data_IF_054065610740
#
_entry.id   IF_054065610740
#
_cell.length_a   1.000
_cell.length_b   1.000
_cell.length_c   1.000
_cell.angle_alpha   90.00
_cell.angle_beta   90.00
_cell.angle_gamma   90.00
#
_symmetry.space_group_name_H-M   'P 1'
#
loop_
_entity.id
_entity.type
_entity.pdbx_description
1 polymer ?
#
# COMPACT_ATOMS: atom_id res chain seq x y z
N UNK A 1 17.46 20.61 23.93
CA UNK A 1 17.89 19.92 25.77
C UNK A 1 17.38 20.98 26.07
N UNK A 2 16.34 21.31 27.25
CA UNK A 2 16.07 22.20 28.35
C UNK A 2 15.88 21.62 29.54
N UNK A 3 16.80 21.31 30.17
CA UNK A 3 16.71 20.27 31.12
C UNK A 3 14.71 20.85 31.93
N UNK A 4 13.74 20.49 32.33
CA UNK A 4 13.03 19.81 33.30
C UNK A 4 13.68 20.43 34.42
N UNK A 5 13.41 22.03 34.96
CA UNK A 5 13.53 22.28 36.31
C UNK A 5 13.01 21.78 37.67
N UNK A 6 13.27 20.71 38.10
CA UNK A 6 12.66 20.29 39.51
C UNK A 6 12.80 21.76 40.53
N UNK A 7 11.64 22.28 40.11
CA UNK A 7 11.19 23.44 41.07
C UNK A 7 10.10 22.43 42.51
N UNK A 8 10.90 22.78 43.56
CA UNK A 8 10.27 22.27 44.78
C UNK A 8 8.81 22.62 45.10
N UNK A 9 7.86 21.41 45.54
CA UNK A 9 6.79 21.09 45.60
C UNK A 9 6.62 22.46 46.66
N UNK A 10 5.92 23.46 46.32
CA UNK A 10 4.88 24.38 47.39
C UNK A 10 4.33 23.68 49.00
N UNK A 11 4.54 24.33 50.13
CA UNK A 11 3.94 23.65 51.19
C UNK A 11 2.75 23.03 51.33
N UNK A 12 1.92 24.07 50.31
CA UNK A 12 0.51 23.70 49.56
C UNK A 12 0.10 22.55 49.47
N UNK A 13 1.02 21.76 48.57
CA UNK A 13 0.80 20.72 48.00
C UNK A 13 1.12 19.49 48.51
N UNK A 14 2.33 19.22 49.08
CA UNK A 14 2.46 18.65 50.11
C UNK A 14 1.87 17.74 51.24
N UNK A 15 0.67 19.03 51.78
CA UNK A 15 -0.37 18.58 52.46
C UNK A 15 -1.83 18.20 52.08
N UNK A 16 -1.99 18.58 50.81
CA UNK A 16 -2.59 18.20 49.34
C UNK A 16 -2.59 16.37 48.90
N UNK A 17 -1.03 16.00 48.57
CA UNK A 17 -0.78 15.01 48.74
C UNK A 17 -1.22 13.76 49.97
N UNK A 18 -0.43 14.27 51.02
CA UNK A 18 -1.32 13.41 52.48
C UNK A 18 -2.95 13.45 52.73
N UNK A 19 -3.52 14.51 52.30
CA UNK A 19 -4.74 14.39 52.43
C UNK A 19 -5.23 12.88 51.35
N UNK A 20 -4.94 13.54 50.28
CA UNK A 20 -5.16 12.38 48.87
C UNK A 20 -4.94 10.87 49.02
N UNK A 21 -3.65 10.67 50.21
CA UNK A 21 -2.82 9.39 50.17
C UNK A 21 -3.61 8.54 51.18
N UNK A 22 -4.55 9.69 52.57
CA UNK A 22 -5.49 9.23 53.68
C UNK A 22 -6.45 9.25 53.05
N UNK A 23 -7.21 9.64 52.00
CA UNK A 23 -8.65 9.58 51.27
C UNK A 23 -8.41 8.21 50.24
N UNK A 24 -7.55 7.92 50.06
CA UNK A 24 -6.95 6.45 49.47
C UNK A 24 -6.70 5.13 50.08
N UNK A 25 -6.67 5.71 51.70
CA UNK A 25 -6.20 4.77 52.53
C UNK A 25 -4.99 4.21 52.54
N UNK A 26 -3.89 5.03 51.13
CA UNK A 26 -2.82 4.44 51.45
C UNK A 26 -1.86 4.98 52.59
N UNK A 27 -0.82 4.39 52.80
CA UNK A 27 0.49 4.59 53.69
C UNK A 27 1.73 5.47 52.89
N UNK A 28 2.83 6.46 53.17
CA UNK A 28 3.57 6.69 52.66
C UNK A 28 4.96 5.30 52.44
N UNK A 29 4.51 4.50 53.26
CA UNK A 29 5.15 3.48 53.20
C UNK A 29 5.53 2.28 52.24
N UNK A 30 3.95 2.56 51.59
CA UNK A 30 3.20 1.99 50.35
C UNK A 30 3.55 2.16 49.21
N UNK A 31 4.27 3.00 48.73
CA UNK A 31 4.30 4.15 47.97
C UNK A 31 6.16 4.09 47.32
N UNK A 32 6.35 4.11 46.12
CA UNK A 32 7.64 3.89 45.48
C UNK A 32 7.89 5.11 45.76
N UNK A 33 9.89 5.29 45.83
CA UNK A 33 10.20 6.66 45.88
C UNK A 33 9.82 7.98 45.13
N UNK A 34 9.21 7.57 43.77
CA UNK A 34 8.89 8.48 42.81
C UNK A 34 7.86 8.98 43.05
N UNK A 35 7.08 9.62 43.69
CA UNK A 35 5.60 10.37 43.60
C UNK A 35 5.20 10.94 42.07
N UNK A 36 4.25 11.03 41.76
CA UNK A 36 3.90 11.79 40.26
C UNK A 36 2.82 12.33 40.25
N UNK A 37 2.30 13.53 40.28
CA UNK A 37 1.09 14.42 40.16
C UNK A 37 1.12 14.84 38.69
N UNK A 38 -0.60 14.07 38.28
CA UNK A 38 -0.45 14.16 37.23
C UNK A 38 -1.68 16.10 37.27
N UNK A 39 -1.22 16.34 36.40
CA UNK A 39 -2.45 17.68 35.99
C UNK A 39 -2.78 17.76 34.40
N UNK A 40 -4.19 18.48 34.49
CA UNK A 40 -4.37 18.70 32.94
C UNK A 40 -3.66 20.02 32.47
N UNK A 41 -2.88 19.77 30.84
CA UNK A 41 -2.30 21.67 30.92
C UNK A 41 -4.06 22.62 30.83
N UNK A 42 -3.74 23.82 30.59
CA UNK A 42 -4.68 24.61 31.15
C UNK A 42 -4.74 25.05 29.37
N UNK A 43 -4.87 24.54 28.28
CA UNK A 43 -4.72 24.77 26.78
C UNK A 43 -5.76 23.56 26.56
N UNK A 44 -6.34 23.70 25.57
CA UNK A 44 -7.31 22.99 24.86
C UNK A 44 -7.12 21.53 24.85
N UNK A 45 -7.21 20.48 25.62
CA UNK A 45 -7.15 19.32 25.88
C UNK A 45 -7.16 18.55 24.36
N UNK A 46 -8.23 19.00 23.83
CA UNK A 46 -8.56 18.46 22.36
C UNK A 46 -7.83 18.76 21.36
N UNK A 47 -6.31 19.01 21.96
CA UNK A 47 -5.38 19.11 20.18
C UNK A 47 -6.12 18.48 19.23
N UNK A 48 -6.77 18.67 18.26
CA UNK A 48 -7.12 18.19 16.61
C UNK A 48 -5.56 18.00 15.79
N UNK A 49 -4.31 18.56 16.46
CA UNK A 49 -3.10 17.88 16.13
C UNK A 49 -2.57 16.51 16.12
N UNK A 50 -3.03 16.06 17.37
CA UNK A 50 -3.05 14.85 17.19
C UNK A 50 -4.62 13.52 17.08
N UNK A 51 -3.90 12.50 16.91
CA UNK A 51 -4.67 11.32 16.29
C UNK A 51 -3.63 10.05 16.98
N UNK A 52 -4.63 9.14 17.96
CA UNK A 52 -4.10 7.69 18.21
C UNK A 52 -4.11 7.04 16.93
N UNK A 53 -3.20 6.06 16.60
CA UNK A 53 -2.84 4.94 15.21
C UNK A 53 -2.47 3.94 16.09
N UNK A 54 -3.49 2.78 15.72
CA UNK A 54 -2.97 1.30 16.47
C UNK A 54 -2.05 0.81 15.62
N UNK A 55 -0.66 0.51 15.70
CA UNK A 55 0.29 -0.27 15.31
C UNK A 55 0.57 -1.69 15.48
N UNK A 56 0.31 -2.40 14.98
CA UNK A 56 0.68 -4.09 14.57
C UNK A 56 2.38 -3.75 14.84
N UNK A 57 2.66 -4.74 14.84
CA UNK A 57 4.04 -5.20 14.45
C UNK A 57 4.36 -5.35 13.00
N UNK A 58 3.67 -5.56 12.60
CA UNK A 58 4.37 -5.26 11.07
C UNK A 58 4.56 -4.06 11.07
N UNK A 59 3.49 -3.05 10.61
CA UNK A 59 3.22 -1.41 10.69
C UNK A 59 4.57 -1.36 11.56
N UNK A 60 4.84 -1.44 13.08
CA UNK A 60 6.04 -1.31 13.63
C UNK A 60 7.48 -1.39 13.05
N UNK A 61 7.32 -2.69 12.44
CA UNK A 61 8.79 -2.65 11.75
C UNK A 61 9.20 -1.97 10.22
N UNK A 62 8.16 -1.52 9.96
CA UNK A 62 8.26 -0.86 8.53
C UNK A 62 8.47 0.83 9.23
N UNK A 63 8.21 0.82 10.81
CA UNK A 63 8.39 2.19 10.91
C UNK A 63 9.43 2.90 12.03
N UNK A 64 10.23 1.22 12.22
CA UNK A 64 11.45 1.04 12.84
C UNK A 64 12.35 1.36 11.65
N UNK A 65 12.43 0.84 10.80
CA UNK A 65 13.48 0.77 9.30
C UNK A 65 13.22 1.81 8.41
N UNK A 66 12.39 3.48 9.42
CA UNK A 66 12.22 4.68 8.44
C UNK A 66 11.48 4.23 6.93
N UNK A 67 10.83 3.32 7.13
CA UNK A 67 9.62 3.18 5.54
C UNK A 67 8.40 4.32 6.15
N UNK A 68 8.24 4.52 4.78
CA UNK A 68 7.48 5.46 4.48
C UNK A 68 5.82 4.63 4.62
N UNK A 69 5.17 5.30 5.17
CA UNK A 69 3.72 5.36 5.15
C UNK A 69 2.97 6.40 4.47
N UNK A 70 1.78 6.16 3.55
CA UNK A 70 1.12 6.84 3.03
C UNK A 70 -0.62 6.67 3.47
N UNK A 71 -0.91 7.36 3.60
CA UNK A 71 -2.50 7.86 4.37
C UNK A 71 -3.12 8.22 2.28
N UNK A 72 -4.42 7.70 1.83
CA UNK A 72 -4.65 7.62 0.39
C UNK A 72 -5.99 7.58 0.59
N UNK A 73 -6.81 8.71 -0.13
CA UNK A 73 -8.03 8.46 -0.18
C UNK A 73 -8.56 10.01 -0.60
N UNK A 74 -9.82 9.82 -1.33
CA UNK A 74 -10.15 11.19 -2.30
C UNK A 74 -11.14 11.65 -1.27
N UNK A 75 -11.86 12.82 -1.80
CA UNK A 75 -13.39 13.72 -1.32
C UNK A 75 -13.95 12.56 -0.66
N UNK A 76 -14.71 11.60 -1.61
CA UNK A 76 -15.54 10.48 -1.85
C UNK A 76 -15.38 9.32 -0.97
N UNK A 77 -14.06 8.96 -0.58
CA UNK A 77 -13.84 7.54 -0.26
C UNK A 77 -13.41 7.52 1.22
N UNK A 78 -13.57 6.23 1.87
CA UNK A 78 -12.97 6.06 3.33
C UNK A 78 -11.83 6.26 3.22
N UNK A 79 -10.36 6.63 4.07
CA UNK A 79 -9.05 6.64 3.74
C UNK A 79 -8.35 5.57 4.37
N UNK A 80 -7.14 5.03 3.15
CA UNK A 80 -6.20 4.01 3.62
C UNK A 80 -5.11 4.55 4.05
N UNK A 81 -4.53 3.31 4.82
CA UNK A 81 -2.68 3.48 5.01
C UNK A 81 -2.06 2.35 4.16
N UNK A 82 -1.21 2.56 3.48
CA UNK A 82 -0.74 2.07 2.64
C UNK A 82 0.83 2.22 2.99
N UNK A 83 1.50 0.81 2.84
CA UNK A 83 2.88 0.81 2.91
C UNK A 83 3.29 0.65 1.59
N UNK A 84 4.34 0.13 1.01
CA UNK A 84 4.70 -0.06 0.32
C UNK A 84 4.45 -1.54 -0.55
N UNK A 85 4.13 -2.24 -0.04
CA UNK A 85 4.08 -3.63 0.27
C UNK A 85 3.00 -4.01 0.33
N UNK A 86 1.51 -3.04 0.97
CA UNK A 86 0.49 -3.71 1.38
C UNK A 86 -1.05 -2.69 1.96
N UNK A 87 -1.91 -2.59 1.80
CA UNK A 87 -2.64 -1.51 2.09
C UNK A 87 -3.66 -2.18 3.36
N UNK A 88 -4.27 -0.90 3.83
CA UNK A 88 -4.89 -1.14 5.18
C UNK A 88 -6.07 -0.82 5.18
N UNK A 89 -6.94 -0.96 5.55
CA UNK A 89 -8.42 -0.06 6.04
C UNK A 89 -8.31 0.74 7.40
N UNK A 90 -8.73 2.10 7.44
CA UNK A 90 -8.20 2.95 8.25
C UNK A 90 -9.75 3.23 9.09
N UNK A 91 -10.27 2.82 10.44
CA UNK A 91 -11.16 3.05 10.80
C UNK A 91 -11.24 3.70 12.10
N UNK A 92 -12.22 4.32 12.66
CA UNK A 92 -12.25 5.41 13.75
C UNK A 92 -13.08 4.88 14.46
N UNK A 93 -12.16 4.28 15.77
CA UNK A 93 -12.70 3.09 16.91
C UNK A 93 -13.13 3.96 18.23
N UNK A 94 -14.12 3.85 18.65
CA UNK A 94 -14.41 4.77 19.87
C UNK A 94 -13.75 3.94 21.13
N UNK A 95 -13.39 4.60 22.41
CA UNK A 95 -12.84 3.48 23.78
C UNK A 95 -14.29 3.98 24.76
N UNK A 96 -14.18 3.26 25.76
CA UNK A 96 -15.23 3.97 26.78
C UNK A 96 -14.64 4.28 27.68
N UNK A 97 -12.97 4.30 27.95
CA UNK A 97 -12.19 4.81 28.69
C UNK A 97 -11.69 5.88 27.95
N UNK A 98 -11.31 7.05 29.06
CA UNK A 98 -10.45 8.03 28.65
C UNK A 98 -8.95 7.46 28.43
N UNK A 99 -8.42 7.90 26.58
CA UNK A 99 -6.73 7.95 26.89
C UNK A 99 -5.70 9.10 27.33
N UNK A 100 -5.44 9.22 28.10
CA UNK A 100 -4.50 10.05 28.37
C UNK A 100 -2.86 10.39 28.20
N UNK A 101 -2.65 11.11 26.79
CA UNK A 101 -1.22 11.31 26.34
C UNK A 101 -0.78 12.26 27.24
N UNK A 102 0.55 11.77 28.05
CA UNK A 102 1.46 11.71 28.86
C UNK A 102 2.34 11.64 28.31
N UNK A 103 3.33 13.18 28.89
CA UNK A 103 4.60 12.94 28.55
C UNK A 103 5.47 12.60 29.30
N UNK A 104 6.75 12.32 29.51
CA UNK A 104 7.85 11.50 30.31
C UNK A 104 6.95 10.74 31.55
N UNK A 105 5.91 10.21 31.49
CA UNK A 105 5.34 9.35 32.52
C UNK A 105 6.01 7.95 32.96
N UNK A 106 6.77 7.96 34.31
CA UNK A 106 7.35 7.30 34.95
C UNK A 106 6.56 5.81 35.29
N UNK A 107 6.54 4.74 34.63
CA UNK A 107 6.29 3.30 35.08
C UNK A 107 7.07 2.55 36.34
N UNK A 108 6.16 2.10 37.10
CA UNK A 108 7.25 0.97 38.35
C UNK A 108 8.49 0.86 37.47
N UNK A 109 8.67 0.07 36.35
CA UNK A 109 9.98 -0.80 36.25
C UNK A 109 11.07 0.25 35.70
N UNK A 110 10.58 1.65 35.55
CA UNK A 110 11.61 3.43 35.68
C UNK A 110 12.23 3.49 37.11
N UNK A 111 11.57 3.42 37.97
CA UNK A 111 12.01 3.39 39.44
C UNK A 111 12.53 2.63 40.57
N UNK A 112 13.77 2.81 41.00
CA UNK A 112 14.49 1.97 41.74
C UNK A 112 14.04 2.28 43.23
N UNK A 113 13.78 1.07 44.08
CA UNK A 113 13.11 1.09 45.42
C UNK A 113 14.50 2.01 46.29
N UNK A 114 15.59 1.76 45.78
CA UNK A 114 16.61 2.84 46.95
C UNK A 114 16.64 3.94 46.28
N UNK A 115 15.73 4.71 45.42
CA UNK A 115 16.15 6.12 45.49
C UNK A 115 15.30 6.81 46.92
N UNK A 116 15.96 8.50 46.46
CA UNK A 116 15.31 9.08 47.77
C UNK A 116 13.98 9.78 47.13
N UNK A 117 13.14 9.65 48.20
CA UNK A 117 11.49 10.18 47.71
C UNK A 117 11.33 11.16 47.16
N UNK A 118 11.27 11.68 45.73
CA UNK A 118 11.29 12.58 45.02
C UNK A 118 9.35 12.61 44.75
N UNK A 119 9.13 14.24 44.78
CA UNK A 119 7.94 14.49 44.03
C UNK A 119 8.25 15.22 42.64
N UNK A 120 7.51 14.43 41.55
CA UNK A 120 7.47 14.89 40.38
C UNK A 120 6.06 15.95 39.59
N UNK A 121 6.12 16.88 38.69
CA UNK A 121 5.06 16.99 38.38
C UNK A 121 4.72 16.71 36.88
N UNK A 122 3.53 15.89 36.23
CA UNK A 122 3.93 15.23 34.90
C UNK A 122 2.32 16.18 34.23
N UNK A 123 2.40 16.73 33.20
CA UNK A 123 1.38 17.29 32.61
C UNK A 123 0.81 16.35 31.62
N UNK A 124 -0.60 16.65 31.07
CA UNK A 124 -1.54 15.89 30.21
C UNK A 124 -1.78 16.55 28.88
N UNK A 125 -0.82 16.15 27.82
CA UNK A 125 -0.80 16.76 26.87
C UNK A 125 -2.40 16.88 25.92
N UNK A 126 -3.12 15.61 25.78
CA UNK A 126 -3.91 15.39 25.49
C UNK A 126 -5.05 14.72 26.26
N UNK A 127 -6.05 14.57 25.42
CA UNK A 127 -7.41 13.12 25.92
C UNK A 127 -8.47 12.93 25.05
N UNK A 128 -8.13 11.68 24.91
CA UNK A 128 -8.91 10.73 23.49
C UNK A 128 -9.70 9.77 24.17
N UNK A 129 -10.60 9.92 22.99
CA UNK A 129 -12.19 8.58 23.35
C UNK A 129 -12.38 7.99 22.03
N UNK A 130 -11.12 8.59 21.27
CA UNK A 130 -10.94 7.69 19.68
C UNK A 130 -9.71 7.23 19.32
N UNK A 131 -9.40 6.12 18.60
CA UNK A 131 -7.79 5.97 18.16
C UNK A 131 -8.11 5.98 16.71
N UNK A 132 -7.58 5.85 15.62
CA UNK A 132 -7.40 5.11 14.49
C UNK A 132 -6.67 3.36 14.59
N UNK A 133 -7.96 2.36 13.95
CA UNK A 133 -7.46 0.71 14.18
C UNK A 133 -7.30 0.89 12.17
N UNK A 134 -5.94 -0.30 12.31
CA UNK A 134 -5.94 -0.24 11.35
C UNK A 134 -5.49 -1.93 10.72
N UNK A 135 -6.80 -2.07 9.35
CA UNK A 135 -6.59 -3.75 9.18
C UNK A 135 -6.34 -4.49 7.99
N UNK A 136 -5.53 -4.93 7.84
CA UNK A 136 -5.00 -5.30 6.09
C UNK A 136 -5.77 -5.49 5.57
N UNK A 137 -6.35 -5.01 4.55
CA UNK A 137 -7.16 -5.16 3.77
C UNK A 137 -6.62 -5.89 2.12
N UNK A 138 -7.93 -5.78 1.00
CA UNK A 138 -7.38 -5.77 -0.49
C UNK A 138 -7.16 -4.70 -0.87
N UNK A 139 -6.19 -4.07 -2.10
CA UNK A 139 -6.05 -3.26 -2.63
C UNK A 139 -7.68 -3.18 -3.08
N UNK A 140 -8.27 -1.33 -3.44
CA UNK A 140 -9.41 -1.46 -4.32
C UNK A 140 -8.80 -1.15 -5.73
N UNK A 141 -8.22 -1.82 -6.60
CA UNK A 141 -8.38 -2.01 -7.94
C UNK A 141 -9.65 -1.60 -8.82
N UNK A 142 -10.98 -1.34 -8.59
CA UNK A 142 -11.86 -1.10 -9.55
C UNK A 142 -11.78 0.16 -10.27
N UNK A 143 -11.28 1.05 -9.31
CA UNK A 143 -10.91 2.41 -9.63
C UNK A 143 -9.94 2.61 -11.01
N UNK A 144 -8.44 1.55 -10.83
CA UNK A 144 -8.17 1.62 -11.99
C UNK A 144 -7.92 0.97 -13.01
N UNK A 145 -9.17 -0.23 -13.12
CA UNK A 145 -10.26 -0.52 -14.41
C UNK A 145 -10.54 0.71 -15.06
N UNK A 146 -11.58 1.70 -14.09
CA UNK A 146 -12.12 2.49 -14.45
C UNK A 146 -11.70 3.56 -15.09
N UNK A 147 -10.22 3.81 -14.69
CA UNK A 147 -9.56 5.22 -14.91
C UNK A 147 -8.68 4.78 -16.53
N UNK A 148 -8.17 3.26 -16.96
CA UNK A 148 -8.00 2.84 -18.06
C UNK A 148 -8.89 2.55 -18.89
N UNK A 149 -9.88 1.98 -18.35
CA UNK A 149 -10.88 1.67 -19.78
C UNK A 149 -11.83 3.13 -20.34
N UNK A 150 -11.47 4.17 -20.03
CA UNK A 150 -11.55 5.87 -20.33
C UNK A 150 -11.07 5.50 -21.94
N UNK A 151 -9.99 5.15 -21.78
CA UNK A 151 -9.07 5.54 -22.86
C UNK A 151 -8.14 4.35 -23.29
N UNK A 152 -8.29 3.39 -23.57
CA UNK A 152 -7.86 2.12 -24.07
C UNK A 152 -6.64 2.62 -25.60
N UNK A 153 -5.36 1.92 -25.73
CA UNK A 153 -5.35 2.02 -27.16
C UNK A 153 -5.29 1.28 -28.21
N UNK A 154 -6.06 2.07 -28.89
CA UNK A 154 -6.40 1.55 -30.29
C UNK A 154 -5.42 1.72 -31.68
N UNK A 155 -3.82 2.12 -31.24
CA UNK A 155 -3.15 2.35 -32.73
C UNK A 155 -2.86 3.64 -32.91
N UNK A 156 -1.95 3.75 -33.52
CA UNK A 156 -1.14 5.12 -33.56
C UNK A 156 -2.21 6.19 -34.15
N UNK A 157 -2.86 5.51 -35.73
CA UNK A 157 -3.40 6.33 -35.81
C UNK A 157 -4.88 7.03 -35.22
N UNK A 158 -5.43 6.26 -34.17
CA UNK A 158 -6.58 6.81 -33.47
C UNK A 158 -5.57 8.07 -32.54
N UNK A 159 -4.98 8.25 -32.45
CA UNK A 159 -3.94 8.94 -31.18
C UNK A 159 -3.50 10.40 -31.46
N UNK A 160 -3.58 10.54 -32.86
CA UNK A 160 -3.29 11.84 -33.07
C UNK A 160 -3.99 13.34 -32.59
N UNK A 161 -5.42 12.99 -32.52
CA UNK A 161 -6.71 14.03 -32.21
C UNK A 161 -6.94 14.05 -30.78
N UNK A 162 -6.59 13.21 -30.14
CA UNK A 162 -7.05 12.84 -28.83
C UNK A 162 -6.53 13.56 -27.52
N UNK A 163 -7.15 14.72 -27.52
CA UNK A 163 -6.94 15.29 -25.37
C UNK A 163 -6.51 14.22 -24.59
N UNK A 164 -5.27 14.87 -24.05
CA UNK A 164 -4.59 14.14 -22.84
C UNK A 164 -5.05 13.71 -21.52
N UNK A 165 -6.23 14.25 -21.75
CA UNK A 165 -7.31 13.78 -20.43
C UNK A 165 -7.45 12.32 -20.35
N UNK A 166 -7.38 12.00 -19.50
CA UNK A 166 -7.99 10.41 -18.93
C UNK A 166 -6.49 9.23 -19.35
N UNK A 167 -5.21 10.87 -19.52
CA UNK A 167 -4.39 9.12 -19.73
C UNK A 167 -3.08 9.68 -18.38
N UNK A 168 -2.70 8.32 -18.33
CA UNK A 168 -2.14 8.91 -16.78
C UNK A 168 -0.97 7.62 -16.75
N UNK A 169 0.46 8.63 -15.86
CA UNK A 169 1.70 8.48 -15.35
C UNK A 169 1.58 6.92 -14.64
N UNK A 170 2.38 6.16 -14.11
CA UNK A 170 2.46 5.21 -13.27
C UNK A 170 2.41 6.40 -11.65
N UNK A 171 3.05 7.44 -11.41
CA UNK A 171 3.06 7.97 -10.39
C UNK A 171 1.77 8.73 -10.56
N UNK A 172 0.70 9.34 -11.08
CA UNK A 172 -0.66 9.70 -11.10
C UNK A 172 -1.34 8.46 -10.34
N UNK A 173 -1.43 7.14 -11.03
CA UNK A 173 -2.19 6.48 -10.80
C UNK A 173 -1.77 5.72 -9.18
N UNK A 174 -0.55 5.40 -8.82
CA UNK A 174 0.33 5.65 -7.33
C UNK A 174 -0.37 6.70 -6.94
N UNK A 175 -1.28 7.87 -6.99
CA UNK A 175 -1.51 8.75 -5.56
C UNK A 175 -2.72 8.64 -6.23
N UNK A 176 -3.66 8.26 -6.67
CA UNK A 176 -4.78 7.98 -6.80
C UNK A 176 -5.99 6.73 -6.50
N UNK A 177 -5.01 5.79 -7.06
CA UNK A 177 -5.30 4.34 -6.19
C UNK A 177 -4.68 4.30 -5.19
N UNK A 178 -5.92 3.70 -4.56
CA UNK A 178 -6.13 3.03 -3.00
C UNK A 178 -5.14 1.77 -2.52
N UNK A 179 -3.87 1.58 -3.20
CA UNK A 179 -3.08 0.47 -3.02
C UNK A 179 -1.49 1.03 -2.80
N UNK A 180 -0.47 -0.29 -2.29
CA UNK A 180 0.55 -0.05 -2.51
C UNK A 180 1.25 -0.21 -3.67
N UNK A 181 2.49 0.44 -3.95
CA UNK A 181 3.08 -0.14 -4.75
C UNK A 181 3.05 -1.15 -5.67
N UNK A 182 3.90 -2.13 -5.00
CA UNK A 182 3.43 -3.52 -5.03
C UNK A 182 2.31 -4.17 -5.54
N UNK A 183 1.30 -3.58 -4.65
CA UNK A 183 0.16 -4.46 -5.36
C UNK A 183 -0.32 -3.90 -6.98
N UNK A 184 -0.23 -2.53 -7.29
CA UNK A 184 -0.24 -2.05 -8.24
C UNK A 184 0.31 -2.19 -9.51
N UNK A 185 1.51 -2.92 -8.94
CA UNK A 185 2.90 -3.31 -10.00
C UNK A 185 1.99 -4.88 -10.55
N UNK A 186 1.34 -5.64 -9.08
CA UNK A 186 1.03 -7.02 -9.69
C UNK A 186 0.05 -6.69 -10.04
N UNK A 187 -1.25 -5.81 -10.46
CA UNK A 187 -2.18 -4.81 -10.74
C UNK A 187 -1.92 -4.63 -12.25
N UNK A 188 -1.35 -3.81 -12.18
CA UNK A 188 -0.41 -3.56 -13.86
C UNK A 188 -0.35 -4.97 -14.52
N UNK A 189 0.34 -5.63 -13.81
CA UNK A 189 1.08 -7.04 -15.21
C UNK A 189 0.08 -7.85 -15.26
N UNK A 190 -0.46 -8.06 -14.23
CA UNK A 190 -1.94 -8.94 -14.56
C UNK A 190 -3.22 -8.25 -15.58
N UNK A 191 -3.22 -7.40 -15.47
CA UNK A 191 -4.06 -6.37 -16.32
C UNK A 191 -3.45 -6.69 -18.19
N UNK A 192 -1.81 -6.79 -17.80
CA UNK A 192 -1.27 -6.77 -19.38
C UNK A 192 -0.87 -5.38 -19.66
N UNK A 193 -0.76 -4.52 -19.03
CA UNK A 193 -0.71 -3.24 -19.33
C UNK A 193 0.65 -2.42 -20.30
N UNK A 194 0.45 -1.86 -20.92
CA UNK A 194 1.55 -1.31 -21.65
C UNK A 194 1.73 -0.04 -21.81
N UNK A 195 3.25 0.87 -21.47
CA UNK A 195 3.96 2.16 -21.05
C UNK A 195 4.17 2.23 -22.52
N UNK A 196 3.03 3.37 -23.32
CA UNK A 196 3.02 3.98 -24.38
C UNK A 196 3.80 5.56 -24.60
N UNK A 197 4.69 5.84 -24.82
CA UNK A 197 5.29 8.05 -24.26
C UNK A 197 4.60 7.76 -22.97
N UNK A 198 5.34 7.38 -22.00
CA UNK A 198 5.34 7.33 -20.72
C UNK A 198 3.82 7.12 -19.95
N UNK A 199 3.07 7.16 -20.74
CA UNK A 199 1.50 6.63 -20.49
C UNK A 199 0.76 4.96 -19.90
N UNK A 200 0.17 4.82 -19.26
CA UNK A 200 0.01 3.63 -18.81
C UNK A 200 -1.46 2.87 -19.67
N UNK A 201 -1.02 2.16 -20.53
CA UNK A 201 -2.49 1.99 -21.41
C UNK A 201 -2.86 0.34 -21.52
N UNK A 202 -4.31 0.08 -21.04
CA UNK A 202 -5.05 -0.73 -21.45
C UNK A 202 -5.06 -1.41 -23.25
N UNK A 203 -4.58 -1.94 -24.41
CA UNK A 203 -4.44 -2.18 -25.25
C UNK A 203 -6.19 -2.89 -25.62
N UNK A 204 -6.51 -1.89 -26.77
CA UNK A 204 -7.57 -2.36 -27.07
C UNK A 204 -7.64 -4.30 -27.84
N UNK A 205 -8.90 -4.49 -27.57
CA UNK A 205 -9.13 -6.25 -28.23
C UNK A 205 -8.42 -6.18 -29.85
N UNK A 206 -9.27 -5.44 -30.61
CA UNK A 206 -9.17 -5.17 -32.12
C UNK A 206 -7.23 -5.11 -32.22
N UNK A 207 -6.88 -4.30 -31.07
CA UNK A 207 -5.64 -3.77 -32.02
C UNK A 207 -4.70 -4.64 -31.90
N UNK A 208 -4.76 -5.06 -30.37
CA UNK A 208 -4.03 -6.53 -29.88
C UNK A 208 -4.50 -7.64 -30.95
N UNK A 209 -5.68 -7.98 -31.47
CA UNK A 209 -5.27 -8.93 -32.05
C UNK A 209 -4.99 -9.02 -33.45
N UNK A 210 -5.05 -7.88 -34.16
CA UNK A 210 -4.68 -7.07 -35.40
C UNK A 210 -2.82 -7.10 -35.02
N UNK A 211 -2.08 -6.75 -34.18
CA UNK A 211 -0.57 -6.53 -34.29
C UNK A 211 -0.30 -8.62 -34.04
N UNK A 212 -1.28 -9.18 -32.67
CA UNK A 212 -1.30 -10.80 -32.86
C UNK A 212 -0.93 -11.56 -34.65
N UNK A 213 -2.10 -10.75 -35.58
CA UNK A 213 -1.75 -11.74 -36.77
C UNK A 213 -0.94 -11.10 -37.36
N UNK A 214 0.18 -9.93 -37.38
CA UNK A 214 1.12 -9.32 -38.01
C UNK A 214 2.69 -10.32 -37.72
N UNK A 215 2.19 -11.17 -36.41
CA UNK A 215 3.20 -11.46 -35.73
C UNK A 215 3.35 -13.00 -36.81
N UNK A 216 1.85 -13.61 -36.36
CA UNK A 216 1.84 -14.76 -37.18
C UNK A 216 2.42 -14.86 -38.33
N UNK A 217 1.84 -13.74 -39.36
CA UNK A 217 2.03 -13.47 -40.47
C UNK A 217 3.39 -13.64 -41.01
N UNK A 218 4.72 -12.80 -40.10
CA UNK A 218 5.88 -12.56 -40.01
C UNK A 218 6.44 -14.09 -39.89
N UNK A 219 5.84 -14.93 -38.93
CA UNK A 219 6.30 -16.68 -38.67
C UNK A 219 6.56 -17.03 -40.25
N UNK A 220 4.91 -17.24 -40.66
CA UNK A 220 4.69 -17.79 -41.51
C UNK A 220 5.72 -17.22 -43.02
N UNK A 221 6.17 -15.81 -43.42
CA UNK A 221 6.64 -15.47 -44.43
C UNK A 221 8.13 -16.00 -44.22
N UNK A 222 8.86 -15.84 -43.30
CA UNK A 222 10.03 -16.71 -42.85
C UNK A 222 10.04 -17.68 -42.45
N UNK A 223 9.23 -18.70 -42.91
CA UNK A 223 9.19 -19.88 -42.79
C UNK A 223 9.47 -20.66 -41.47
N UNK A 224 9.73 -19.56 -40.32
CA UNK A 224 10.16 -19.93 -38.94
C UNK A 224 9.08 -21.04 -38.46
N UNK A 225 9.68 -21.98 -37.25
CA UNK A 225 9.24 -22.89 -36.68
C UNK A 225 8.96 -22.17 -35.48
N UNK A 226 7.57 -22.57 -34.86
CA UNK A 226 6.43 -22.00 -33.47
C UNK A 226 7.53 -21.97 -32.42
N UNK A 227 8.85 -22.79 -32.36
CA UNK A 227 9.80 -23.08 -31.97
C UNK A 227 11.22 -22.10 -31.54
N UNK A 228 11.10 -21.54 -32.96
CA UNK A 228 12.19 -20.69 -33.73
C UNK A 228 11.98 -19.53 -33.91
N UNK A 229 11.20 -18.90 -33.35
CA UNK A 229 10.77 -17.35 -33.60
C UNK A 229 12.00 -16.45 -32.98
N UNK A 230 12.52 -15.77 -33.97
CA UNK A 230 13.39 -14.81 -33.62
C UNK A 230 12.44 -13.71 -33.45
N UNK A 231 13.12 -13.06 -32.17
CA UNK A 231 12.82 -11.83 -31.19
C UNK A 231 13.29 -10.41 -32.21
N UNK A 232 14.82 -9.94 -32.50
CA UNK A 232 15.23 -9.18 -32.82
C UNK A 232 14.85 -8.21 -34.57
N UNK A 233 14.35 -9.66 -35.31
CA UNK A 233 13.35 -9.24 -36.45
C UNK A 233 12.42 -9.14 -36.26
N UNK A 234 11.82 -9.79 -35.39
CA UNK A 234 10.30 -9.33 -35.14
C UNK A 234 10.22 -7.78 -34.93
N UNK A 235 11.26 -7.22 -34.01
CA UNK A 235 11.18 -5.88 -33.40
C UNK A 235 11.30 -5.17 -34.90
N UNK A 236 12.44 -5.72 -35.37
CA UNK A 236 12.68 -4.70 -36.40
C UNK A 236 12.02 -4.41 -37.57
N UNK A 237 11.39 -5.40 -38.19
CA UNK A 237 10.62 -5.50 -39.23
C UNK A 237 9.31 -4.78 -38.54
N UNK A 238 8.40 -4.97 -37.65
CA UNK A 238 7.09 -4.70 -37.27
C UNK A 238 7.00 -3.37 -36.41
N UNK A 239 8.39 -2.84 -36.31
CA UNK A 239 8.70 -0.97 -35.69
C UNK A 239 7.99 -0.17 -36.56
N UNK A 240 8.40 -0.24 -37.96
CA UNK A 240 7.51 1.27 -38.43
C UNK A 240 5.60 0.85 -38.62
N UNK A 241 5.27 0.14 -37.92
CA UNK A 241 3.74 -0.09 -38.00
C UNK A 241 3.04 -0.11 -36.88
N UNK A 242 4.07 -0.83 -35.85
CA UNK A 242 3.57 -1.12 -34.60
C UNK A 242 4.69 -0.76 -33.57
N UNK A 243 4.17 0.17 -32.02
CA UNK A 243 5.49 0.67 -31.56
C UNK A 243 5.53 -0.70 -30.85
N UNK A 244 7.52 -0.56 -30.56
CA UNK A 244 8.53 -1.32 -29.93
C UNK A 244 7.89 -1.42 -28.67
N UNK A 245 7.84 -1.20 -27.37
CA UNK A 245 7.05 -1.10 -26.54
C UNK A 245 6.30 -2.38 -26.44
N UNK A 246 5.08 -1.91 -27.62
CA UNK A 246 4.06 -2.66 -28.24
C UNK A 246 4.51 -4.14 -28.15
N UNK A 247 5.14 -4.32 -29.11
CA UNK A 247 5.87 -5.49 -29.91
C UNK A 247 6.26 -6.40 -29.19
N UNK A 248 7.43 -5.84 -27.85
CA UNK A 248 7.80 -6.35 -26.87
C UNK A 248 6.96 -6.98 -25.81
N UNK A 249 5.80 -6.37 -25.39
CA UNK A 249 5.26 -6.92 -23.90
C UNK A 249 4.36 -7.92 -24.91
N UNK A 250 3.57 -7.55 -26.14
CA UNK A 250 3.13 -9.15 -26.46
C UNK A 250 3.70 -10.03 -27.16
N UNK A 251 5.19 -9.92 -27.29
CA UNK A 251 6.06 -11.35 -27.66
C UNK A 251 6.31 -11.59 -26.37
N UNK A 252 6.56 -11.40 -25.53
CA UNK A 252 6.57 -11.90 -24.20
C UNK A 252 5.27 -11.95 -23.75
N UNK A 253 4.34 -12.07 -23.62
CA UNK A 253 3.27 -12.38 -23.72
C UNK A 253 2.68 -13.57 -24.30
N UNK A 254 3.16 -13.81 -25.35
CA UNK A 254 3.36 -15.35 -26.10
C UNK A 254 3.99 -15.88 -26.49
N UNK A 255 4.96 -15.85 -26.10
CA UNK A 255 6.53 -16.65 -26.14
C UNK A 255 7.25 -16.87 -24.89
N UNK A 256 8.66 -18.02 -24.89
CA UNK A 256 9.22 -17.96 -23.87
C UNK A 256 10.74 -18.11 -24.27
N UNK A 257 11.47 -17.95 -23.32
CA UNK A 257 12.96 -18.06 -24.11
C UNK A 257 13.08 -19.58 -24.17
N UNK A 258 13.50 -20.36 -25.48
CA UNK A 258 13.98 -21.28 -25.66
C UNK A 258 15.12 -21.88 -25.33
N UNK A 259 15.71 -22.99 -24.63
CA UNK A 259 17.11 -23.26 -24.77
C UNK A 259 18.52 -23.31 -25.98
N UNK A 260 17.58 -22.73 -27.23
CA UNK A 260 18.80 -21.92 -28.13
C UNK A 260 18.22 -20.82 -28.34
N UNK A 261 19.26 -19.84 -28.70
CA UNK A 261 18.92 -18.26 -28.51
C UNK A 261 17.73 -17.72 -29.33
N UNK A 262 16.67 -18.78 -29.68
CA UNK A 262 15.49 -18.42 -30.01
C UNK A 262 14.47 -18.45 -29.14
N UNK A 263 13.21 -17.82 -29.56
CA UNK A 263 11.85 -17.66 -28.82
C UNK A 263 10.92 -18.97 -29.29
N UNK A 264 10.33 -19.72 -28.08
CA UNK A 264 8.84 -20.53 -28.83
C UNK A 264 7.70 -19.92 -28.31
N UNK A 265 6.70 -20.24 -29.23
CA UNK A 265 5.34 -19.59 -29.17
C UNK A 265 4.63 -20.74 -27.91
N UNK A 266 3.88 -19.85 -27.02
CA UNK A 266 3.29 -20.47 -26.01
C UNK A 266 2.01 -20.97 -27.10
N UNK A 267 1.48 -22.58 -27.06
CA UNK A 267 0.39 -22.90 -28.24
C UNK A 267 -0.51 -22.45 -26.37
N UNK A 268 -0.41 -22.99 -25.70
CA UNK A 268 -1.51 -22.50 -24.39
C UNK A 268 -1.77 -21.48 -23.97
N UNK A 269 -0.91 -20.58 -24.36
CA UNK A 269 -1.47 -18.83 -24.33
C UNK A 269 -2.13 -18.38 -25.62
N UNK A 270 -1.37 -19.20 -26.64
CA UNK A 270 -2.43 -19.25 -27.62
C UNK A 270 -4.01 -19.52 -28.00
N UNK A 271 -3.90 -20.64 -27.32
CA UNK A 271 -5.49 -21.30 -26.96
C UNK A 271 -5.83 -20.72 -26.02
N UNK A 272 -5.78 -20.48 -24.94
CA UNK A 272 -6.27 -20.00 -23.51
C UNK A 272 -6.42 -18.73 -23.36
N UNK A 273 -5.41 -17.75 -24.15
CA UNK A 273 -5.66 -16.15 -24.17
C UNK A 273 -6.31 -16.05 -25.30
N UNK A 274 -6.40 -16.53 -26.57
CA UNK A 274 -7.73 -16.01 -27.58
C UNK A 274 -9.15 -16.59 -27.07
N UNK A 275 -9.38 -17.75 -26.34
CA UNK A 275 -10.71 -17.98 -25.74
C UNK A 275 -10.82 -17.27 -24.42
N UNK A 276 -10.61 -15.80 -24.52
CA UNK A 276 -11.51 -14.48 -23.96
C UNK A 276 -12.83 -14.42 -23.86
N UNK A 277 -13.68 -15.19 -24.84
CA UNK A 277 -14.52 -15.28 -25.56
C UNK A 277 -15.66 -15.47 -24.95
N UNK A 278 -16.29 -15.31 -23.93
CA UNK A 278 -17.52 -15.78 -23.45
C UNK A 278 -17.68 -14.74 -21.83
N UNK A 279 -17.58 -13.58 -21.33
CA UNK A 279 -17.87 -12.87 -20.81
C UNK A 279 -18.39 -13.45 -19.58
N UNK A 280 -17.01 -13.28 -18.99
CA UNK A 280 -17.18 -14.02 -16.98
C UNK A 280 -17.10 -12.42 -16.51
N UNK A 281 -17.87 -11.99 -15.34
CA UNK A 281 -17.46 -11.56 -14.21
C UNK A 281 -16.02 -11.02 -13.80
N UNK A 282 -15.28 -10.32 -13.56
CA UNK A 282 -13.83 -10.45 -12.58
C UNK A 282 -14.40 -11.09 -11.25
N UNK A 283 -15.35 -11.39 -11.09
CA UNK A 283 -15.88 -11.81 -9.70
C UNK A 283 -15.64 -13.15 -9.45
N UNK A 284 -15.41 -14.16 -10.81
CA UNK A 284 -15.34 -14.91 -11.02
C UNK A 284 -13.61 -15.39 -10.46
N UNK A 285 -12.82 -15.06 -10.66
CA UNK A 285 -11.55 -14.95 -10.74
C UNK A 285 -10.72 -15.43 -9.13
N UNK A 286 -10.91 -14.96 -8.43
CA UNK A 286 -10.51 -15.23 -6.96
C UNK A 286 -10.75 -16.20 -6.30
N UNK A 287 -12.08 -17.38 -7.12
CA UNK A 287 -12.13 -18.09 -6.42
C UNK A 287 -11.25 -19.73 -7.09
N UNK A 288 -10.81 -19.12 -8.05
CA UNK A 288 -9.84 -20.02 -8.88
C UNK A 288 -8.58 -20.51 -7.76
N UNK A 289 -8.66 -22.42 -7.85
CA UNK A 289 -7.56 -22.50 -6.95
C UNK A 289 -6.27 -23.08 -7.50
N UNK A 290 -5.07 -22.42 -7.18
CA UNK A 290 -3.56 -22.38 -7.42
C UNK A 290 -3.09 -24.30 -7.76
N UNK A 291 -3.43 -24.99 -8.47
CA UNK A 291 -3.18 -26.34 -8.37
C UNK A 291 -1.51 -26.34 -8.86
N UNK A 292 -0.65 -26.35 -7.47
CA UNK A 292 0.52 -26.73 -7.64
C UNK A 292 0.54 -27.89 -8.41
N UNK A 293 1.02 -27.82 -9.38
CA UNK A 293 1.90 -29.64 -10.06
C UNK A 293 2.93 -30.42 -9.06
N UNK A 294 2.40 -31.03 -7.95
CA UNK A 294 2.77 -32.26 -7.79
C UNK A 294 3.08 -33.23 -8.69
N UNK A 295 4.42 -33.10 -9.05
CA UNK A 295 5.48 -34.49 -9.59
C UNK A 295 5.23 -35.42 -8.50
N UNK A 296 4.50 -36.55 -9.22
CA UNK A 296 4.83 -37.83 -8.45
C UNK A 296 5.14 -38.93 -9.19
N UNK A 297 6.50 -39.54 -9.62
CA UNK A 297 6.85 -40.94 -10.37
C UNK A 297 5.49 -42.01 -10.61
N UNK A 298 5.25 -42.57 -11.47
CA UNK A 298 5.70 -44.03 -11.42
C UNK A 298 5.77 -44.37 -12.79
#
# INVERSE_FOLDING_TARGET
MESAHDEPFADNQTQEIEKTLLLAKLKPEDLLPLTQVVYFASEELHHNNYKLLQIDNCLLETFNEQGVVYVKGEDNENAVLCTDTATYDLLETETSNALLLVESLHFRDSVTDSAPKATSKVTVKGVFYDYLEVTPTKPNLQRLHELLDKRPYKGPEYERDGDEHDLYTYSELLNRIQASRNELDAALEAMRIVKVNDKIRILDFEYHSRVLSYMLKLIEENSWNFNEVDYDQTVSTLSDLIPEEIICSLFELYTEKSKREFCSIMLESLIYKNFWKHGWSWYQMECAPKQRCYTDLL
#
